data_IF_893972382285
#
_entry.id   IF_893972382285
#
_cell.length_a   1.000
_cell.length_b   1.000
_cell.length_c   1.000
_cell.angle_alpha   90.00
_cell.angle_beta   90.00
_cell.angle_gamma   90.00
#
_symmetry.space_group_name_H-M   'P 1'
#
loop_
_entity.id
_entity.type
_entity.pdbx_description
1 polymer ?
#
# COMPACT_ATOMS: atom_id res chain seq x y z
N UNK A 1 20.85 14.39 71.35
CA UNK A 1 20.91 14.78 70.18
C UNK A 1 20.33 13.83 69.09
N UNK A 2 19.20 14.48 68.55
CA UNK A 2 18.56 13.01 67.88
C UNK A 2 20.01 12.67 66.08
N UNK A 3 19.94 11.61 65.92
CA UNK A 3 20.24 10.98 64.44
C UNK A 3 19.66 11.37 62.78
N UNK A 4 19.98 11.97 62.31
CA UNK A 4 19.36 12.76 61.05
C UNK A 4 19.28 11.26 60.25
N UNK A 5 18.43 10.29 60.25
CA UNK A 5 18.19 10.03 58.50
C UNK A 5 18.52 10.84 57.36
N UNK A 6 19.42 10.51 56.78
CA UNK A 6 19.36 10.62 55.50
C UNK A 6 18.52 9.75 54.23
N UNK A 7 17.61 10.55 54.08
CA UNK A 7 16.61 9.55 52.41
C UNK A 7 17.73 9.60 51.53
N UNK A 8 18.09 8.59 51.35
CA UNK A 8 18.76 8.38 49.93
C UNK A 8 17.78 8.02 48.62
N UNK A 9 18.58 9.23 48.14
CA UNK A 9 17.23 9.87 46.72
C UNK A 9 18.18 8.89 45.81
N UNK A 10 17.33 7.73 45.17
CA UNK A 10 17.31 6.65 44.36
C UNK A 10 17.47 7.32 43.01
N UNK A 11 18.33 7.91 43.03
CA UNK A 11 19.52 8.17 41.10
C UNK A 11 18.49 7.74 40.23
N UNK A 12 17.50 7.98 39.43
CA UNK A 12 16.59 7.22 38.43
C UNK A 12 17.77 8.13 37.54
N UNK A 13 18.95 6.70 36.66
CA UNK A 13 19.19 6.40 35.30
C UNK A 13 18.02 6.24 34.10
N UNK A 14 18.21 7.47 33.34
CA UNK A 14 17.34 7.45 32.64
C UNK A 14 17.99 7.65 31.11
N UNK A 15 17.92 6.08 30.78
CA UNK A 15 18.82 5.89 29.48
C UNK A 15 17.65 6.40 28.08
N UNK A 16 18.08 7.01 27.00
CA UNK A 16 17.54 7.69 26.04
C UNK A 16 17.69 6.16 25.17
N UNK A 17 16.62 5.51 24.52
CA UNK A 17 16.71 5.18 23.15
C UNK A 17 15.84 5.18 22.62
N UNK A 18 16.78 4.58 21.17
CA UNK A 18 15.43 5.20 19.95
C UNK A 18 13.98 4.23 19.83
N UNK A 19 13.58 4.67 19.22
CA UNK A 19 11.66 3.49 19.17
C UNK A 19 11.93 2.88 19.08
N UNK A 20 12.53 2.80 17.91
CA UNK A 20 13.07 1.44 16.94
C UNK A 20 13.99 0.43 17.41
N UNK A 21 14.99 0.77 18.26
CA UNK A 21 15.89 -0.22 19.44
C UNK A 21 14.69 -0.42 20.02
N UNK A 22 13.60 0.38 20.96
CA UNK A 22 12.76 -0.45 21.67
C UNK A 22 11.80 -1.35 20.96
N UNK A 23 11.46 -1.13 20.31
CA UNK A 23 10.02 -1.66 19.38
C UNK A 23 11.05 -3.49 19.15
N UNK A 24 12.09 -3.62 18.73
CA UNK A 24 13.28 -4.47 18.47
C UNK A 24 13.40 -5.40 19.60
N UNK A 25 13.50 -4.72 20.59
CA UNK A 25 13.73 -5.87 22.36
C UNK A 25 12.27 -5.88 22.57
N UNK A 26 10.62 -5.36 22.82
CA UNK A 26 9.94 -5.64 22.91
C UNK A 26 9.80 -7.09 22.11
N UNK A 27 9.96 -6.21 20.50
CA UNK A 27 9.60 -8.10 19.68
C UNK A 27 10.07 -9.41 19.99
N UNK A 28 11.62 -9.06 20.34
CA UNK A 28 12.32 -10.57 21.41
C UNK A 28 12.05 -11.27 22.28
N UNK A 29 11.52 -9.68 23.26
CA UNK A 29 10.75 -10.73 24.79
C UNK A 29 9.47 -11.21 24.37
N UNK A 30 8.50 -11.10 23.55
CA UNK A 30 7.48 -11.30 22.67
C UNK A 30 7.34 -12.56 22.28
N UNK A 31 8.36 -13.05 21.33
CA UNK A 31 8.93 -14.12 20.91
C UNK A 31 9.71 -14.74 21.69
N UNK A 32 10.20 -14.87 22.85
CA UNK A 32 10.67 -15.48 23.67
C UNK A 32 9.81 -16.17 24.58
N UNK A 33 8.85 -14.97 25.30
CA UNK A 33 7.43 -15.57 25.76
C UNK A 33 6.56 -16.84 25.17
N UNK A 34 6.65 -16.21 23.91
CA UNK A 34 5.76 -17.34 22.71
C UNK A 34 6.78 -18.43 22.49
N UNK A 35 7.63 -18.88 22.83
CA UNK A 35 8.88 -19.73 22.80
C UNK A 35 8.86 -21.05 24.13
N UNK A 36 7.48 -20.90 24.62
CA UNK A 36 6.65 -22.42 25.62
C UNK A 36 6.34 -23.49 24.70
N UNK A 37 6.18 -23.68 23.65
CA UNK A 37 6.41 -24.84 23.09
C UNK A 37 6.35 -24.30 21.35
N UNK A 38 7.10 -25.62 20.86
CA UNK A 38 7.47 -25.23 18.98
C UNK A 38 6.72 -25.03 18.22
N UNK A 39 5.24 -25.03 18.81
CA UNK A 39 3.74 -24.91 17.86
C UNK A 39 3.61 -23.18 18.03
N UNK A 40 3.56 -23.18 19.72
CA UNK A 40 3.61 -21.43 19.69
C UNK A 40 4.63 -20.42 19.02
N UNK A 41 5.58 -21.24 19.53
CA UNK A 41 6.85 -20.21 18.69
C UNK A 41 6.62 -20.19 17.21
N UNK A 42 6.02 -21.17 16.32
CA UNK A 42 5.94 -21.42 14.85
C UNK A 42 4.42 -21.02 14.60
N UNK A 43 3.43 -20.28 15.06
CA UNK A 43 2.48 -19.24 14.99
C UNK A 43 3.16 -17.75 15.23
N UNK A 44 3.50 -17.71 15.86
CA UNK A 44 4.42 -16.09 16.48
C UNK A 44 5.17 -15.85 15.17
N UNK A 45 5.99 -16.88 14.95
CA UNK A 45 6.96 -16.38 13.54
C UNK A 45 5.97 -16.40 12.38
N UNK A 46 5.14 -17.01 12.14
CA UNK A 46 3.85 -17.00 11.17
C UNK A 46 3.52 -15.49 11.30
N UNK A 47 2.57 -15.46 12.49
CA UNK A 47 2.09 -13.78 12.59
C UNK A 47 2.77 -12.47 12.30
N UNK A 48 4.39 -12.89 12.51
CA UNK A 48 5.03 -11.98 12.64
C UNK A 48 5.92 -11.82 11.06
N UNK A 49 5.85 -12.77 10.41
CA UNK A 49 6.37 -12.92 9.38
C UNK A 49 5.96 -11.77 8.22
N UNK A 50 6.80 -11.23 7.66
CA UNK A 50 6.43 -10.12 6.51
C UNK A 50 6.12 -10.84 5.42
N UNK A 51 4.80 -10.67 5.42
CA UNK A 51 4.40 -10.95 4.06
C UNK A 51 4.44 -10.85 2.55
N UNK A 52 6.09 -10.67 2.80
CA UNK A 52 6.41 -10.02 1.25
C UNK A 52 6.66 -11.72 0.03
N UNK A 53 6.20 -11.10 -0.93
CA UNK A 53 6.56 -12.07 -1.77
C UNK A 53 4.39 -12.48 -2.48
N UNK A 54 3.75 -11.50 -1.82
CA UNK A 54 2.57 -11.67 -2.78
C UNK A 54 2.67 -11.19 -4.07
N UNK A 55 2.41 -12.23 -4.82
CA UNK A 55 2.28 -11.71 -6.54
C UNK A 55 1.20 -11.03 -6.86
N UNK A 56 1.22 -9.87 -7.36
CA UNK A 56 0.09 -8.60 -8.12
C UNK A 56 0.22 -8.72 -9.21
N UNK A 57 -0.87 -8.13 -9.66
CA UNK A 57 -0.87 -7.72 -11.25
C UNK A 57 -1.18 -6.02 -11.29
N UNK A 58 -0.23 -5.63 -12.15
CA UNK A 58 -0.78 -4.17 -12.27
C UNK A 58 -1.18 -4.21 -13.62
N UNK A 59 -1.56 -2.75 -14.57
CA UNK A 59 -2.49 -2.36 -15.62
C UNK A 59 -1.13 -2.22 -16.38
N UNK A 60 -1.21 -2.58 -17.83
CA UNK A 60 -0.51 -1.70 -19.31
C UNK A 60 -1.61 -1.53 -20.11
N UNK A 61 -1.39 0.02 -20.79
CA UNK A 61 -1.65 0.56 -21.85
C UNK A 61 -0.76 0.36 -22.64
N UNK A 62 -0.56 0.12 -24.04
CA UNK A 62 0.05 0.10 -25.02
C UNK A 62 1.63 0.01 -24.63
N UNK A 63 2.35 -0.87 -23.77
CA UNK A 63 3.17 -1.26 -22.72
C UNK A 63 3.71 -0.08 -21.89
N UNK A 64 2.90 0.88 -21.75
CA UNK A 64 2.70 1.93 -20.33
C UNK A 64 2.59 1.06 -19.25
N UNK A 65 2.91 1.44 -18.41
CA UNK A 65 2.45 0.84 -16.77
C UNK A 65 1.26 1.96 -16.72
N UNK A 66 0.32 1.75 -16.37
CA UNK A 66 -0.62 2.26 -15.33
C UNK A 66 -0.91 2.51 -13.92
N UNK A 67 -0.61 3.82 -13.49
CA UNK A 67 -0.34 4.26 -11.82
C UNK A 67 -1.43 4.74 -11.58
N UNK A 68 -2.63 5.23 -12.48
CA UNK A 68 -4.05 5.72 -11.97
C UNK A 68 -4.57 5.82 -13.75
N UNK A 69 -5.95 6.00 -13.20
CA UNK A 69 -6.96 6.82 -14.04
C UNK A 69 -7.95 7.55 -12.99
N UNK A 70 -8.64 8.31 -14.02
CA UNK A 70 -10.13 9.36 -13.54
C UNK A 70 -10.89 8.82 -15.33
N UNK A 71 -12.38 8.89 -14.69
CA UNK A 71 -13.72 9.38 -15.30
C UNK A 71 -13.21 10.68 -15.82
N UNK A 72 -13.52 11.10 -17.13
CA UNK A 72 -13.56 12.84 -17.78
C UNK A 72 -14.92 12.66 -18.35
N UNK A 73 -15.39 11.51 -18.95
CA UNK A 73 -17.34 11.54 -19.49
C UNK A 73 -17.88 10.54 -18.60
N UNK A 74 -18.66 10.64 -18.10
CA UNK A 74 -19.75 9.30 -17.57
C UNK A 74 -21.24 9.74 -18.03
N UNK A 75 -21.89 9.43 -19.13
CA UNK A 75 -23.04 9.92 -19.75
C UNK A 75 -23.29 8.43 -20.19
N UNK A 76 -24.42 7.93 -19.21
CA UNK A 76 -24.91 6.79 -19.36
C UNK A 76 -26.44 7.09 -19.86
N UNK A 77 -27.17 6.63 -20.81
CA UNK A 77 -28.32 7.70 -21.27
C UNK A 77 -29.13 6.35 -22.26
N UNK A 78 -30.21 6.39 -22.02
CA UNK A 78 -31.06 5.24 -22.98
C UNK A 78 -32.08 6.38 -24.19
N UNK A 79 -31.55 6.17 -25.53
CA UNK A 79 -31.88 7.05 -26.33
C UNK A 79 -33.80 6.54 -26.48
N UNK A 80 -34.17 8.13 -26.35
CA UNK A 80 -35.91 8.21 -26.18
C UNK A 80 -36.44 7.47 -27.62
N UNK A 81 -35.71 7.57 -28.75
CA UNK A 81 -36.46 7.18 -30.07
C UNK A 81 -36.47 5.80 -30.71
N UNK A 82 -35.20 4.75 -29.82
CA UNK A 82 -34.77 3.58 -30.56
C UNK A 82 -34.50 3.09 -29.04
N UNK A 83 -34.86 3.32 -27.79
CA UNK A 83 -34.70 2.17 -26.26
C UNK A 83 -33.15 1.90 -26.53
N UNK A 84 -32.21 2.31 -26.96
CA UNK A 84 -30.97 1.85 -26.90
C UNK A 84 -30.56 2.53 -26.25
N UNK A 85 -29.35 1.69 -25.24
CA UNK A 85 -28.35 2.34 -24.39
C UNK A 85 -27.09 3.05 -24.57
N UNK A 86 -26.90 3.95 -24.75
CA UNK A 86 -25.33 4.55 -24.75
C UNK A 86 -24.92 5.28 -23.76
N UNK A 87 -23.56 4.73 -24.05
CA UNK A 87 -22.60 4.45 -23.10
C UNK A 87 -21.21 5.84 -23.77
N UNK A 88 -21.57 6.62 -23.02
CA UNK A 88 -20.04 7.46 -24.13
C UNK A 88 -19.69 7.69 -22.63
N UNK A 89 -18.74 7.13 -21.90
CA UNK A 89 -17.59 7.34 -20.83
C UNK A 89 -16.55 7.26 -21.44
N UNK A 90 -15.77 8.15 -20.62
CA UNK A 90 -14.07 8.04 -20.92
C UNK A 90 -13.17 8.56 -20.01
N UNK A 91 -11.78 7.61 -19.73
CA UNK A 91 -11.09 7.88 -19.09
C UNK A 91 -9.96 8.70 -19.12
N UNK A 92 -9.43 8.86 -18.31
CA UNK A 92 -7.57 9.42 -18.31
C UNK A 92 -6.82 8.35 -17.63
N UNK A 93 -6.07 7.54 -18.39
CA UNK A 93 -4.74 7.16 -17.80
C UNK A 93 -3.38 7.98 -17.63
N UNK A 94 -3.30 7.73 -16.34
CA UNK A 94 -1.70 8.19 -15.61
C UNK A 94 -0.83 6.99 -16.06
N UNK A 95 0.06 7.01 -16.54
CA UNK A 95 1.67 6.70 -16.58
C UNK A 95 2.72 6.30 -15.54
N UNK A 96 3.13 5.77 -15.20
CA UNK A 96 4.23 5.21 -14.29
C UNK A 96 5.66 6.69 -14.51
N UNK A 97 6.09 6.73 -16.16
CA UNK A 97 7.19 7.44 -16.61
C UNK A 97 6.81 8.88 -17.03
N UNK A 98 5.33 9.42 -16.85
CA UNK A 98 4.69 10.07 -17.45
C UNK A 98 3.56 10.93 -16.49
N UNK A 99 4.63 12.27 -15.95
CA UNK A 99 3.90 12.82 -15.05
C UNK A 99 2.85 13.78 -15.78
N UNK A 100 2.98 13.64 -16.89
CA UNK A 100 1.98 14.74 -17.97
C UNK A 100 1.41 14.21 -18.83
N UNK A 101 2.04 13.21 -19.73
CA UNK A 101 1.13 12.59 -20.74
C UNK A 101 -0.03 11.65 -20.15
N UNK A 102 -1.22 12.38 -20.49
CA UNK A 102 -2.15 11.88 -19.85
C UNK A 102 -3.25 11.36 -21.24
N UNK A 103 -3.63 9.85 -21.35
CA UNK A 103 -4.26 8.97 -23.07
C UNK A 103 -5.75 9.23 -22.34
N UNK A 104 -6.56 10.13 -23.18
CA UNK A 104 -8.04 10.37 -22.87
C UNK A 104 -8.43 9.14 -23.82
N UNK A 105 -9.06 7.74 -23.55
CA UNK A 105 -9.73 6.76 -24.23
C UNK A 105 -11.28 6.51 -23.94
N UNK A 106 -11.77 6.29 -24.25
CA UNK A 106 -12.83 4.96 -24.24
C UNK A 106 -13.18 3.97 -23.25
N UNK A 107 -13.81 4.04 -22.09
CA UNK A 107 -13.36 3.03 -20.93
C UNK A 107 -13.94 1.70 -21.85
N UNK A 108 -14.68 1.76 -22.66
CA UNK A 108 -15.32 0.49 -23.22
C UNK A 108 -13.78 -0.06 -24.12
N UNK A 109 -13.66 0.70 -24.69
CA UNK A 109 -11.66 0.30 -25.38
C UNK A 109 -10.50 0.07 -24.19
N UNK A 110 -10.78 0.80 -23.20
CA UNK A 110 -9.66 -0.13 -22.14
C UNK A 110 -9.63 -1.25 -21.59
N UNK A 111 -11.15 -1.23 -21.38
CA UNK A 111 -11.70 -2.70 -20.85
C UNK A 111 -11.32 -3.53 -21.23
N UNK A 112 -11.25 -3.71 -22.91
CA UNK A 112 -11.26 -4.90 -24.15
C UNK A 112 -9.60 -5.03 -24.41
N UNK A 113 -8.78 -3.70 -23.86
CA UNK A 113 -7.28 -3.83 -24.36
C UNK A 113 -6.14 -4.20 -23.63
N UNK A 114 -6.75 -3.60 -22.32
CA UNK A 114 -5.75 -3.33 -21.51
C UNK A 114 -5.05 -4.99 -21.04
N UNK A 115 -3.78 -5.15 -20.52
CA UNK A 115 -3.25 -6.68 -20.28
C UNK A 115 -2.58 -5.81 -19.07
N UNK A 116 -2.29 -7.26 -17.92
CA UNK A 116 -1.85 -7.19 -16.64
C UNK A 116 -0.44 -7.91 -16.75
N UNK A 117 0.79 -7.03 -16.19
CA UNK A 117 1.79 -7.34 -15.75
C UNK A 117 2.00 -8.12 -14.49
N UNK A 118 2.77 -8.96 -14.16
CA UNK A 118 2.78 -9.49 -12.95
C UNK A 118 3.46 -8.81 -12.05
N UNK A 119 3.90 -8.41 -10.97
CA UNK A 119 4.68 -7.64 -10.20
C UNK A 119 4.77 -8.95 -8.42
N UNK A 120 5.67 -8.38 -7.79
CA UNK A 120 5.64 -8.49 -6.17
C UNK A 120 5.78 -7.36 -5.41
N UNK A 121 5.19 -7.73 -4.73
CA UNK A 121 4.52 -6.54 -3.61
C UNK A 121 5.86 -6.81 -2.66
N UNK A 122 6.34 -5.81 -2.68
CA UNK A 122 7.89 -5.27 -1.67
C UNK A 122 7.48 -4.50 0.22
N UNK A 123 6.57 -3.65 -0.33
CA UNK A 123 6.17 -2.81 0.81
C UNK A 123 4.51 -2.34 0.86
N UNK A 124 4.12 -2.72 2.02
CA UNK A 124 2.89 -2.01 2.28
C UNK A 124 2.85 -0.57 3.03
N UNK A 125 2.39 0.37 2.30
CA UNK A 125 2.49 1.74 3.07
C UNK A 125 0.73 2.24 3.37
N UNK A 126 0.69 2.79 4.14
CA UNK A 126 -0.76 3.71 5.13
C UNK A 126 -0.49 4.73 4.85
N UNK A 127 -1.65 5.49 3.61
CA UNK A 127 -1.21 7.01 3.52
C UNK A 127 -2.64 7.62 3.81
N UNK A 128 -2.43 8.73 4.51
CA UNK A 128 -3.39 9.23 4.27
C UNK A 128 -3.87 10.54 3.45
N UNK A 129 -4.82 10.99 3.08
CA UNK A 129 -4.85 12.12 1.94
C UNK A 129 -6.17 12.82 2.22
N UNK A 130 -6.21 13.97 2.45
CA UNK A 130 -7.49 14.92 2.85
C UNK A 130 -8.19 15.18 1.79
N UNK A 131 -9.37 14.81 1.24
CA UNK A 131 -10.51 14.91 0.47
C UNK A 131 -11.67 15.39 0.94
N UNK A 132 -12.11 16.59 0.19
CA UNK A 132 -12.99 17.72 0.76
C UNK A 132 -12.85 18.30 2.74
N UNK A 133 -12.05 17.92 3.24
CA UNK A 133 -11.89 17.99 4.71
C UNK A 133 -11.64 16.88 5.06
N UNK A 134 -12.20 15.55 5.04
CA UNK A 134 -12.38 14.02 5.57
C UNK A 134 -11.00 13.71 5.12
N UNK A 135 -10.24 13.15 5.90
CA UNK A 135 -9.17 11.78 5.93
C UNK A 135 -9.45 10.70 5.71
N UNK A 136 -8.79 10.26 4.41
CA UNK A 136 -9.38 8.84 3.62
C UNK A 136 -8.09 8.23 3.82
N UNK A 137 -8.19 6.83 4.84
CA UNK A 137 -6.96 5.94 4.32
C UNK A 137 -6.89 5.91 3.31
N UNK A 138 -5.90 5.34 2.66
CA UNK A 138 -5.25 5.02 1.44
C UNK A 138 -4.07 4.01 1.77
N UNK A 139 -4.06 2.74 0.93
CA UNK A 139 -2.72 1.66 0.90
C UNK A 139 -2.16 1.69 -0.57
N UNK A 140 -0.71 2.15 -0.34
CA UNK A 140 0.10 2.14 -1.01
C UNK A 140 0.59 0.95 -0.76
N UNK A 141 0.87 0.50 -2.49
CA UNK A 141 2.16 -0.57 -2.25
C UNK A 141 2.77 -0.31 -2.90
N UNK A 142 4.77 -0.68 -2.61
CA UNK A 142 5.76 -0.43 -3.71
C UNK A 142 5.86 -2.05 -3.69
N UNK A 143 5.67 -2.03 -4.94
CA UNK A 143 5.94 -3.13 -6.15
C UNK A 143 7.38 -3.64 -7.01
N UNK A 144 7.24 -4.31 -7.65
CA UNK A 144 8.96 -4.44 -8.23
C UNK A 144 8.08 -5.53 -9.45
N UNK A 145 8.30 -5.18 -10.83
CA UNK A 145 8.11 -5.75 -11.95
C UNK A 145 8.95 -7.18 -12.05
N UNK A 146 8.59 -8.38 -12.54
CA UNK A 146 9.39 -9.58 -12.58
C UNK A 146 10.12 -9.22 -14.30
N UNK A 147 9.85 -8.36 -14.90
CA UNK A 147 11.20 -8.51 -16.55
C UNK A 147 12.63 -8.73 -15.85
N UNK A 148 13.19 -8.64 -16.93
CA UNK A 148 14.62 -9.01 -17.24
C UNK A 148 15.54 -7.52 -16.20
N UNK A 149 14.37 -6.51 -16.67
CA UNK A 149 14.65 -5.09 -16.02
C UNK A 149 14.00 -4.79 -14.49
N UNK A 150 13.80 -5.37 -13.59
CA UNK A 150 13.09 -5.26 -12.77
C UNK A 150 12.65 -3.73 -12.27
N UNK A 151 11.27 -3.04 -12.03
CA UNK A 151 11.59 -1.60 -11.79
C UNK A 151 10.81 -1.57 -10.46
N UNK A 152 11.20 -0.55 -9.76
CA UNK A 152 10.19 -0.72 -8.60
C UNK A 152 9.89 0.74 -8.47
N UNK A 153 8.20 0.91 -7.86
CA UNK A 153 7.29 1.94 -7.90
C UNK A 153 6.40 2.01 -7.00
N UNK A 154 5.81 2.76 -6.40
CA UNK A 154 4.44 3.30 -5.82
C UNK A 154 3.17 3.01 -6.37
N UNK A 155 2.43 1.90 -6.12
CA UNK A 155 0.93 2.09 -6.66
C UNK A 155 0.09 2.49 -5.77
N UNK A 156 -1.43 2.97 -5.47
CA UNK A 156 -2.46 3.05 -4.73
C UNK A 156 -2.91 1.78 -5.23
N UNK A 157 -3.91 0.91 -4.31
CA UNK A 157 -4.62 -0.07 -3.89
C UNK A 157 -4.86 -1.10 -4.60
N UNK A 158 -5.92 0.49 -5.54
CA UNK A 158 -6.44 0.65 -6.41
C UNK A 158 -6.46 0.58 -8.07
N UNK A 159 -5.46 0.35 -8.10
CA UNK A 159 -4.91 -0.41 -9.15
C UNK A 159 -3.78 -1.35 -9.29
N UNK A 160 -4.11 -2.23 -8.51
CA UNK A 160 -3.01 -3.00 -8.09
C UNK A 160 -4.33 -4.41 -8.00
N UNK A 161 -4.20 -5.64 -8.62
CA UNK A 161 -4.87 -6.57 -7.96
C UNK A 161 -4.18 -7.90 -7.58
#
# INVERSE_FOLDING_TARGET
MPDKIVEKTEEQENITISKTALDKILLKIERLESAASKEALGNFDKKNQKKFGKNARVNLWDDKIIVGWRLTKDIVEKAPLTGVWREDQRIRLCFLDEKEESEEIEYVTFSRRYHSLPVSIKKEIKSFEKVNGEEVERMIFTVETKENTPRTFDIDSRFIN
#
